data_IF_081140437489
#
_entry.id   IF_081140437489
#
_cell.length_a   1.000
_cell.length_b   1.000
_cell.length_c   1.000
_cell.angle_alpha   90.00
_cell.angle_beta   90.00
_cell.angle_gamma   90.00
#
_symmetry.space_group_name_H-M   'P 1'
#
loop_
_entity.id
_entity.type
_entity.pdbx_description
1 polymer ?
#
# COMPACT_ATOMS: atom_id res chain seq x y z
N UNK A 1 6.11 -8.11 3.02
CA UNK A 1 4.57 -6.80 2.93
C UNK A 1 5.82 -5.91 2.85
N UNK A 2 4.63 -4.82 1.76
CA UNK A 2 5.37 -3.55 1.33
C UNK A 2 4.32 -2.76 2.36
N UNK A 3 5.47 -2.62 3.53
CA UNK A 3 5.41 -1.31 5.03
C UNK A 3 5.48 0.04 4.43
N UNK A 4 6.24 -0.37 3.28
CA UNK A 4 6.81 1.07 2.00
C UNK A 4 6.34 1.32 0.88
N UNK A 5 5.89 2.38 0.44
CA UNK A 5 5.78 3.20 -0.95
C UNK A 5 6.78 3.42 -1.60
N UNK A 6 7.23 3.12 -2.96
CA UNK A 6 8.22 3.17 -3.91
C UNK A 6 8.16 5.08 -3.73
N UNK A 7 9.36 5.56 -3.35
CA UNK A 7 9.71 6.80 -4.30
C UNK A 7 9.07 7.20 -5.57
N UNK A 8 9.62 6.30 -5.95
CA UNK A 8 9.49 6.66 -7.83
C UNK A 8 8.18 6.56 -8.36
N UNK A 9 7.59 5.62 -7.95
CA UNK A 9 5.60 5.46 -8.36
C UNK A 9 4.93 6.92 -7.58
N UNK A 10 5.34 7.24 -6.46
CA UNK A 10 5.20 8.32 -6.09
C UNK A 10 5.56 9.25 -6.71
N UNK A 11 6.41 9.85 -6.90
CA UNK A 11 6.96 10.88 -8.13
C UNK A 11 6.20 11.17 -9.65
N UNK A 12 6.32 9.46 -10.28
CA UNK A 12 5.94 9.84 -11.32
C UNK A 12 4.05 9.62 -10.93
N UNK A 13 3.58 9.24 -9.87
CA UNK A 13 1.72 9.50 -10.21
C UNK A 13 1.45 11.50 -10.07
N UNK A 14 2.85 11.96 -9.01
CA UNK A 14 2.52 12.99 -8.56
C UNK A 14 2.45 14.12 -9.87
N UNK A 15 3.18 13.81 -10.77
CA UNK A 15 3.66 14.46 -11.57
C UNK A 15 2.74 13.74 -13.26
N UNK A 16 2.52 12.98 -13.22
CA UNK A 16 1.76 12.83 -14.05
C UNK A 16 -0.04 12.37 -14.21
N UNK A 17 -0.08 12.06 -12.89
CA UNK A 17 -1.52 11.66 -12.83
C UNK A 17 -2.39 13.10 -12.66
N UNK A 18 -3.75 13.24 -12.82
CA UNK A 18 -4.59 14.20 -12.51
C UNK A 18 -5.71 13.89 -11.69
N UNK A 19 -5.95 12.29 -11.56
CA UNK A 19 -6.99 11.44 -10.55
C UNK A 19 -6.82 11.29 -9.61
N UNK A 20 -7.98 11.84 -8.86
CA UNK A 20 -8.32 12.50 -7.51
C UNK A 20 -7.86 11.40 -6.29
N UNK A 21 -8.25 10.22 -6.59
CA UNK A 21 -8.07 9.21 -5.91
C UNK A 21 -7.05 8.01 -6.49
N UNK A 22 -5.86 8.25 -7.02
CA UNK A 22 -4.66 8.15 -6.94
C UNK A 22 -4.30 6.94 -6.08
N UNK A 23 -3.53 8.11 -5.91
CA UNK A 23 -2.93 8.31 -4.30
C UNK A 23 -3.48 7.08 -3.25
N UNK A 24 -5.07 7.16 -2.83
CA UNK A 24 -5.64 6.10 -2.30
C UNK A 24 -5.60 4.75 -2.21
N UNK A 25 -5.52 4.40 -4.11
CA UNK A 25 -5.63 3.38 -4.59
C UNK A 25 -4.36 2.87 -4.67
N UNK A 26 -3.00 3.49 -4.86
CA UNK A 26 -1.84 2.74 -4.72
C UNK A 26 -1.70 2.69 -3.22
N UNK A 27 -1.76 3.35 -2.49
CA UNK A 27 -1.19 3.25 -1.23
C UNK A 27 -1.90 1.57 -1.03
N UNK A 28 -3.06 1.54 -0.94
CA UNK A 28 -3.79 0.73 -0.93
C UNK A 28 -3.38 -0.65 -1.42
N UNK A 29 -3.24 -0.80 -3.18
CA UNK A 29 -2.04 -1.79 -3.91
C UNK A 29 -0.80 -2.22 -3.01
N UNK A 30 -0.41 -1.03 -2.77
CA UNK A 30 0.87 -1.42 -2.26
C UNK A 30 0.77 -1.83 -0.77
N UNK A 31 -0.24 -1.71 0.19
CA UNK A 31 -0.32 -2.24 1.25
C UNK A 31 -0.69 -3.87 1.91
N UNK A 32 -2.01 -4.22 0.41
CA UNK A 32 -2.02 -5.15 0.10
C UNK A 32 -1.38 -6.29 -0.38
N UNK A 33 0.18 -6.06 -0.95
CA UNK A 33 1.00 -6.22 -1.56
C UNK A 33 1.54 -7.48 -0.44
N UNK A 34 1.50 -8.68 -0.80
CA UNK A 34 2.62 -9.82 -1.03
C UNK A 34 4.40 -9.75 -1.54
N UNK A 35 5.42 -9.77 -0.57
CA UNK A 35 6.80 -9.65 -1.10
C UNK A 35 7.08 -11.58 -1.76
N UNK A 36 7.19 -12.16 -2.19
CA UNK A 36 7.60 -12.99 -2.63
C UNK A 36 9.12 -12.98 -4.26
N UNK A 37 10.20 -13.67 -3.51
CA UNK A 37 11.31 -13.11 -4.23
C UNK A 37 11.35 -12.01 -4.54
N UNK A 38 11.53 -11.38 -3.65
CA UNK A 38 11.47 -9.62 -3.84
C UNK A 38 10.40 -8.98 -4.41
N UNK A 39 9.85 -9.12 -5.38
CA UNK A 39 8.75 -9.19 -6.50
C UNK A 39 7.37 -8.39 -5.43
N UNK A 40 7.04 -7.92 -5.29
CA UNK A 40 5.47 -7.33 -4.75
C UNK A 40 4.39 -7.51 -5.60
N UNK A 41 3.66 -8.65 -5.72
CA UNK A 41 2.42 -9.22 -6.09
C UNK A 41 1.03 -8.86 -5.21
N UNK A 42 -0.29 -8.61 -5.98
CA UNK A 42 -1.26 -8.45 -5.54
C UNK A 42 -2.31 -9.70 -6.05
N UNK A 43 -2.15 -10.58 -5.36
CA UNK A 43 -2.93 -12.20 -6.03
C UNK A 43 -4.75 -11.77 -5.85
N UNK A 44 -4.91 -11.77 -7.31
CA UNK A 44 -6.41 -11.44 -7.74
C UNK A 44 -6.90 -12.90 -8.79
N UNK A 45 -5.78 -13.74 -9.03
CA UNK A 45 -5.85 -14.82 -9.57
C UNK A 45 -6.99 -14.86 -10.86
N UNK A 46 -6.68 -13.66 -11.32
CA UNK A 46 -7.42 -13.11 -12.84
C UNK A 46 -6.76 -11.78 -12.95
N UNK A 47 -6.87 -11.16 -13.97
CA UNK A 47 -6.58 -10.42 -15.11
C UNK A 47 -8.05 -9.42 -14.66
N UNK A 48 -9.22 -9.61 -14.11
CA UNK A 48 -9.93 -8.74 -14.14
C UNK A 48 -9.67 -7.44 -12.67
N UNK A 49 -9.76 -6.55 -13.36
CA UNK A 49 -9.89 -5.12 -12.59
C UNK A 49 -11.01 -5.08 -11.85
N UNK A 50 -12.10 -6.01 -12.08
CA UNK A 50 -13.16 -5.80 -10.89
C UNK A 50 -13.17 -6.34 -9.96
N UNK A 51 -12.28 -7.67 -9.87
CA UNK A 51 -11.76 -7.98 -8.60
C UNK A 51 -10.66 -7.70 -7.87
N UNK A 52 -9.81 -6.62 -8.44
CA UNK A 52 -9.11 -5.52 -7.92
C UNK A 52 -9.74 -4.59 -7.09
N UNK A 53 -10.67 -3.95 -8.05
CA UNK A 53 -11.31 -2.73 -7.18
C UNK A 53 -11.72 -3.00 -5.72
N UNK A 54 -12.80 -4.39 -6.35
CA UNK A 54 -13.23 -5.25 -5.04
C UNK A 54 -12.83 -4.96 -3.74
N UNK A 55 -11.49 -5.50 -4.00
CA UNK A 55 -10.17 -5.43 -2.61
C UNK A 55 -9.51 -4.10 -2.39
N UNK A 56 -9.32 -2.75 -3.59
CA UNK A 56 -9.19 -1.95 -2.79
C UNK A 56 -10.23 -1.14 -2.44
N UNK A 57 -11.68 -1.84 -2.39
CA UNK A 57 -12.77 -1.17 -1.76
C UNK A 57 -12.61 -1.62 -0.09
N UNK A 58 -11.87 -1.97 -0.31
CA UNK A 58 -11.61 -2.52 1.91
C UNK A 58 -11.47 -1.60 2.16
N UNK A 59 -10.10 -1.09 1.91
CA UNK A 59 -9.24 0.09 2.37
C UNK A 59 -9.34 1.65 1.90
N UNK A 60 -9.79 1.96 0.99
CA UNK A 60 -10.63 3.17 0.53
C UNK A 60 -12.33 3.11 0.26
N UNK A 61 -12.38 3.56 1.27
CA UNK A 61 -13.67 3.68 2.26
C UNK A 61 -14.95 4.91 1.37
N UNK A 62 -16.15 5.23 1.18
CA UNK A 62 -16.65 6.27 0.80
C UNK A 62 -15.96 6.37 -0.72
N UNK A 63 -15.80 5.69 -1.68
CA UNK A 63 -14.77 5.77 -2.89
C UNK A 63 -15.91 5.16 -3.79
N UNK A 64 -16.17 5.92 -5.10
CA UNK A 64 -16.94 5.04 -6.27
C UNK A 64 -16.49 3.84 -6.48
N UNK A 65 -17.12 2.57 -7.07
CA UNK A 65 -16.53 1.97 -7.75
C UNK A 65 -15.54 2.70 -9.53
N UNK A 66 -16.35 3.49 -9.91
CA UNK A 66 -16.13 3.96 -10.89
C UNK A 66 -14.31 4.45 -10.99
N UNK A 67 -14.36 5.61 -9.74
CA UNK A 67 -13.45 6.26 -9.51
C UNK A 67 -11.52 5.23 -9.44
N UNK A 68 -12.08 3.80 -8.65
CA UNK A 68 -11.24 3.15 -8.25
C UNK A 68 -10.36 2.79 -9.65
N UNK A 69 -11.43 2.17 -10.00
CA UNK A 69 -11.32 1.52 -11.34
C UNK A 69 -10.27 2.42 -12.54
N UNK A 70 -10.96 3.65 -12.72
CA UNK A 70 -10.27 4.19 -13.34
C UNK A 70 -8.28 4.75 -13.09
N UNK A 71 -8.43 4.86 -11.26
CA UNK A 71 -6.95 5.39 -11.03
C UNK A 71 -6.58 3.85 -10.93
N UNK A 72 -6.81 2.43 -11.16
CA UNK A 72 -6.48 1.23 -11.77
C UNK A 72 -6.14 1.36 -12.66
N UNK A 73 -6.45 2.05 -13.77
CA UNK A 73 -6.77 1.99 -15.34
C UNK A 73 -4.89 2.45 -15.71
N UNK A 74 -5.15 3.67 -14.74
CA UNK A 74 -4.47 4.93 -14.63
C UNK A 74 -2.75 4.47 -14.56
N UNK A 75 -3.02 4.10 -12.91
CA UNK A 75 -1.60 3.26 -12.50
C UNK A 75 -1.29 2.17 -13.39
N UNK A 76 -1.87 1.32 -14.55
CA UNK A 76 -1.68 0.40 -15.76
C UNK A 76 -1.03 1.24 -16.41
N UNK A 77 -1.19 2.40 -16.78
CA UNK A 77 -0.53 2.94 -18.50
C UNK A 77 0.37 3.73 -18.06
N UNK A 78 0.61 4.15 -16.02
CA UNK A 78 2.01 4.53 -16.09
C UNK A 78 3.09 3.44 -15.45
N UNK A 79 2.57 2.00 -15.79
CA UNK A 79 3.41 1.38 -15.79
C UNK A 79 3.83 0.92 -14.41
N UNK A 80 3.10 1.20 -13.24
CA UNK A 80 3.28 1.16 -12.12
C UNK A 80 2.82 -0.27 -11.65
N UNK A 81 1.41 -0.77 -12.11
CA UNK A 81 1.22 -1.66 -12.04
C UNK A 81 0.92 -2.57 -13.42
N UNK A 82 1.55 -4.06 -13.13
CA UNK A 82 1.43 -4.89 -14.08
C UNK A 82 0.50 -6.49 -14.01
N UNK A 83 -0.49 -7.10 -15.10
CA UNK A 83 -0.82 -8.07 -14.70
C UNK A 83 0.55 -8.62 -15.16
N UNK A 84 0.71 -9.82 -13.93
CA UNK A 84 1.70 -10.79 -14.54
C UNK A 84 0.99 -12.16 -14.33
N UNK A 85 0.81 -12.30 -16.18
CA UNK A 85 0.04 -13.89 -16.92
C UNK A 85 0.73 -15.34 -15.62
N UNK A 86 2.08 -15.54 -15.49
CA UNK A 86 2.43 -16.61 -14.93
C UNK A 86 2.46 -16.73 -13.49
N UNK A 87 2.04 -15.58 -13.02
CA UNK A 87 2.13 -15.81 -11.50
C UNK A 87 0.18 -15.37 -11.47
N UNK A 88 -0.44 -15.10 -12.08
CA UNK A 88 -2.11 -15.20 -11.92
C UNK A 88 -2.17 -13.96 -11.11
N UNK A 89 -1.77 -12.82 -11.03
CA UNK A 89 -1.37 -11.76 -10.02
C UNK A 89 -0.98 -10.25 -10.81
N UNK A 90 -1.47 -9.25 -9.98
CA UNK A 90 -1.07 -7.91 -10.19
C UNK A 90 0.44 -7.65 -9.71
N UNK A 91 1.43 -7.05 -10.57
CA UNK A 91 2.81 -7.04 -9.86
C UNK A 91 2.62 -5.08 -9.66
N UNK A 92 3.42 -4.63 -8.91
CA UNK A 92 3.91 -3.57 -8.49
C UNK A 92 5.17 -3.29 -8.79
N UNK A 93 5.36 -3.14 -10.42
CA UNK A 93 6.48 -2.65 -11.15
C UNK A 93 7.53 -2.24 -10.31
N UNK A 94 8.96 -2.68 -10.29
CA UNK A 94 10.27 -2.08 -9.78
C UNK A 94 9.76 -1.72 -8.50
N UNK A 95 8.87 -1.80 -7.64
CA UNK A 95 8.96 -1.82 -6.08
C UNK A 95 10.13 -2.35 -5.36
N UNK A 96 10.51 -3.57 -6.00
CA UNK A 96 11.79 -4.18 -5.52
C UNK A 96 13.35 -3.12 -5.55
N UNK A 97 13.28 -2.13 -6.04
CA UNK A 97 13.98 -1.33 -5.90
C UNK A 97 14.35 -0.30 -4.95
N UNK A 98 13.02 -0.05 -3.96
CA UNK A 98 13.32 0.30 -2.64
C UNK A 98 14.16 0.31 -1.85
N UNK A 99 14.34 -1.04 -1.96
CA UNK A 99 15.37 -1.62 -0.43
C UNK A 99 16.90 -1.81 -1.01
N UNK A 100 17.13 -1.94 -2.21
CA UNK A 100 18.51 -1.57 -2.56
C UNK A 100 19.02 -0.85 -2.02
N UNK A 101 21.20 -1.00 -2.59
CA UNK A 101 21.73 0.25 -1.56
C UNK A 101 22.56 0.76 -2.71
N UNK A 102 22.86 1.94 -2.44
CA UNK A 102 23.39 2.91 -4.41
C UNK A 102 24.47 2.07 -4.35
N UNK A 103 25.66 1.75 -3.71
CA UNK A 103 26.63 0.76 -3.98
C UNK A 103 26.63 -0.75 -4.76
N UNK A 104 25.88 -0.71 -4.95
CA UNK A 104 25.36 -2.04 -6.02
C UNK A 104 25.01 -1.72 -7.36
N UNK A 105 25.40 -0.71 -7.80
CA UNK A 105 24.82 -0.03 -9.54
C UNK A 105 25.82 0.47 -10.16
N UNK A 106 26.42 -0.17 -11.48
CA UNK A 106 27.60 -0.18 -12.30
C UNK A 106 27.14 0.77 -13.19
N UNK A 107 26.36 1.64 -13.43
CA UNK A 107 26.21 3.10 -14.31
C UNK A 107 24.80 3.99 -13.53
N UNK A 108 25.49 5.06 -14.12
CA UNK A 108 25.01 6.12 -13.63
C UNK A 108 23.52 6.44 -14.62
N UNK A 109 22.71 5.51 -15.18
CA UNK A 109 21.43 5.38 -15.60
C UNK A 109 20.50 4.89 -14.30
N UNK A 110 21.04 4.14 -14.08
CA UNK A 110 20.49 3.16 -12.61
C UNK A 110 20.52 4.03 -11.53
N UNK A 111 20.97 5.23 -11.00
CA UNK A 111 21.09 5.53 -10.22
C UNK A 111 19.60 6.85 -10.17
N UNK A 112 19.26 6.92 -10.89
CA UNK A 112 17.56 7.52 -10.82
C UNK A 112 16.17 6.19 -10.35
N UNK A 113 16.58 5.23 -10.21
CA UNK A 113 15.93 4.53 -9.50
C UNK A 113 16.29 4.13 -7.64
N UNK A 114 17.02 4.90 -7.79
CA UNK A 114 17.42 5.43 -5.99
C UNK A 114 16.81 6.56 -5.58
N UNK A 115 15.49 6.17 -5.15
CA UNK A 115 14.78 7.47 -4.73
C UNK A 115 14.26 6.91 -3.16
N UNK A 116 14.46 5.68 -2.81
CA UNK A 116 14.16 5.50 -1.54
C UNK A 116 12.20 4.95 -1.43
N UNK A 117 12.04 4.80 0.24
CA UNK A 117 10.61 4.71 -0.20
C UNK A 117 10.32 5.65 1.22
N UNK A 118 8.49 5.55 1.32
CA UNK A 118 8.23 6.59 2.20
C UNK A 118 7.05 5.08 3.13
N UNK A 119 7.31 5.22 4.77
CA UNK A 119 6.56 4.17 5.28
C UNK A 119 4.99 4.78 4.97
N UNK A 120 4.16 3.64 5.26
CA UNK A 120 2.73 3.37 4.83
C UNK A 120 2.36 3.72 6.51
N UNK A 121 1.17 4.86 6.25
CA UNK A 121 0.86 5.55 7.70
C UNK A 121 -0.72 5.05 7.88
N UNK A 122 -1.30 4.67 8.87
CA UNK A 122 -2.73 4.25 9.59
C UNK A 122 -3.50 5.85 8.65
N UNK A 123 -3.05 6.98 9.05
CA UNK A 123 -3.76 8.13 8.52
C UNK A 123 -4.21 7.85 7.07
N UNK A 124 -3.85 6.92 6.00
CA UNK A 124 -3.95 6.92 4.68
C UNK A 124 -5.08 5.92 4.47
N UNK A 125 -5.12 5.05 5.41
CA UNK A 125 -6.81 4.50 5.67
C UNK A 125 -7.85 5.18 6.17
N UNK A 126 -7.56 6.28 6.25
CA UNK A 126 -8.87 6.99 7.08
C UNK A 126 -9.84 7.84 6.13
N UNK A 127 -11.57 8.10 6.49
CA UNK A 127 -11.82 8.69 5.59
C UNK A 127 -11.49 10.40 5.18
N UNK A 128 -10.61 10.54 6.57
CA UNK A 128 -10.10 12.33 6.61
C UNK A 128 -9.31 12.45 5.62
N UNK A 129 -8.43 11.13 5.30
CA UNK A 129 -7.41 11.15 4.19
C UNK A 129 -7.95 10.94 3.03
N UNK A 130 -9.31 10.38 2.38
CA UNK A 130 -9.89 9.79 1.30
C UNK A 130 -10.36 11.56 0.89
N UNK A 131 -10.99 12.16 1.63
CA UNK A 131 -11.98 13.58 1.99
C UNK A 131 -10.75 14.50 1.26
N UNK A 132 -9.29 14.36 1.61
CA UNK A 132 -8.48 15.68 1.26
C UNK A 132 -8.22 15.83 -0.26
N UNK A 133 -8.06 16.84 -0.59
CA UNK A 133 -8.39 17.22 -2.45
C UNK A 133 -7.01 16.70 -2.68
N UNK A 134 -6.94 16.15 -4.25
CA UNK A 134 -5.44 15.57 -4.62
C UNK A 134 -4.26 16.72 -4.25
N UNK A 135 -4.62 17.92 -4.46
CA UNK A 135 -3.44 18.61 -4.40
C UNK A 135 -2.62 19.08 -2.43
N UNK A 136 -3.60 18.56 -1.58
CA UNK A 136 -3.21 18.40 -0.08
C UNK A 136 -2.89 16.87 0.08
N UNK A 137 -2.98 16.05 -0.48
CA UNK A 137 -2.49 14.73 -0.79
C UNK A 137 -1.59 14.28 -1.14
N UNK A 138 -1.07 14.87 -2.27
CA UNK A 138 -0.03 15.47 -2.58
C UNK A 138 1.16 16.05 -1.24
N UNK A 139 0.68 17.27 -1.02
CA UNK A 139 1.31 17.85 0.18
C UNK A 139 2.00 16.78 1.09
N UNK A 140 0.78 16.07 1.67
CA UNK A 140 0.78 15.24 3.32
C UNK A 140 2.40 14.34 2.49
N UNK A 141 1.66 13.56 1.43
CA UNK A 141 2.60 12.65 0.83
C UNK A 141 4.19 12.85 0.87
N UNK A 142 4.27 14.33 0.42
CA UNK A 142 5.86 14.72 0.17
C UNK A 142 6.25 15.33 1.57
N UNK A 143 5.25 15.47 2.24
CA UNK A 143 5.55 15.99 3.95
C UNK A 143 6.51 14.34 4.72
N UNK A 144 5.93 13.22 4.54
CA UNK A 144 6.03 11.99 4.86
C UNK A 144 7.67 11.71 4.07
N UNK A 145 7.55 11.92 2.71
CA UNK A 145 8.97 11.40 1.79
C UNK A 145 9.94 12.47 2.95
N UNK A 146 9.84 13.72 3.14
CA UNK A 146 10.71 14.22 3.81
C UNK A 146 11.25 13.83 4.92
N UNK A 147 10.08 13.43 6.12
CA UNK A 147 10.06 12.87 6.89
C UNK A 147 11.44 11.44 7.31
N UNK A 148 10.69 10.47 6.18
CA UNK A 148 11.77 9.32 6.24
C UNK A 148 12.80 9.44 5.36
N UNK A 149 13.18 10.55 4.93
CA UNK A 149 14.82 10.80 4.86
C UNK A 149 15.31 10.66 5.43
N UNK A 150 16.69 9.67 4.47
CA UNK A 150 17.99 10.13 5.50
C UNK A 150 18.19 11.37 6.14
N UNK A 151 18.17 12.19 5.58
CA UNK A 151 18.22 13.71 6.26
C UNK A 151 17.52 14.05 7.44
N UNK A 152 16.57 13.53 7.67
CA UNK A 152 15.86 13.86 8.44
C UNK A 152 16.22 12.82 10.04
N UNK A 153 16.53 12.05 9.50
CA UNK A 153 16.56 10.84 10.68
C UNK A 153 17.98 11.06 11.14
N UNK A 154 18.78 11.66 10.39
CA UNK A 154 20.47 11.86 11.03
C UNK A 154 20.29 13.13 11.38
N UNK A 155 19.99 14.41 11.35
CA UNK A 155 19.78 15.61 11.24
C UNK A 155 19.21 16.04 12.15
N UNK A 156 17.75 15.06 12.61
CA UNK A 156 16.29 15.68 13.16
C UNK A 156 16.19 17.20 12.80
N UNK A 157 16.12 17.07 11.57
CA UNK A 157 15.72 18.95 10.92
C UNK A 157 14.01 18.47 10.68
N UNK A 158 13.72 19.73 11.41
CA UNK A 158 12.29 20.52 11.37
C UNK A 158 11.96 20.35 9.70
N UNK A 159 10.65 20.13 9.35
CA UNK A 159 10.77 20.47 7.92
C UNK A 159 10.45 21.83 7.54
N UNK A 160 11.18 22.01 6.70
CA UNK A 160 11.74 23.48 6.34
C UNK A 160 11.05 23.82 5.16
N UNK A 161 9.97 24.21 4.90
CA UNK A 161 9.36 24.82 3.67
C UNK A 161 10.03 26.01 3.08
N UNK A 162 10.92 26.52 1.95
CA UNK A 162 10.95 27.05 1.52
C UNK A 162 10.66 27.50 -0.28
N UNK A 163 9.89 28.34 -0.73
CA UNK A 163 9.18 28.56 -1.55
C UNK A 163 10.05 29.66 -3.00
N UNK A 164 10.98 30.40 -2.33
CA UNK A 164 11.64 31.49 -2.74
C UNK A 164 12.75 30.59 -3.90
N UNK A 165 13.22 28.99 -3.27
CA UNK A 165 14.32 28.69 -3.91
C UNK A 165 13.63 28.11 -5.18
N UNK A 166 14.81 28.45 -6.08
CA UNK A 166 14.57 27.96 -8.03
C UNK A 166 14.13 26.38 -7.76
N UNK A 167 13.79 26.69 -8.31
CA UNK A 167 12.46 24.78 -8.57
C UNK A 167 12.12 24.34 -6.98
N UNK A 168 11.77 25.00 -6.59
CA UNK A 168 11.26 24.75 -5.01
C UNK A 168 10.27 23.23 -5.33
N UNK A 169 11.03 22.37 -4.50
CA UNK A 169 10.33 21.53 -4.49
C UNK A 169 8.46 21.39 -4.34
N UNK A 170 8.21 22.19 -3.07
CA UNK A 170 7.05 22.39 -2.45
C UNK A 170 5.82 23.19 -3.90
N UNK A 171 7.10 23.73 -4.72
CA UNK A 171 6.08 24.49 -6.23
C UNK A 171 5.90 23.49 -6.89
N UNK A 172 6.72 22.52 -7.15
CA UNK A 172 6.65 21.34 -8.18
C UNK A 172 5.62 20.51 -7.45
N UNK A 173 5.58 20.74 -6.35
CA UNK A 173 4.39 19.29 -5.77
C UNK A 173 2.85 19.83 -5.85
N UNK A 174 2.72 21.25 -5.47
CA UNK A 174 1.28 21.78 -5.83
C UNK A 174 1.00 22.01 -7.49
N UNK A 175 1.98 21.77 -8.07
CA UNK A 175 1.57 22.32 -9.41
C UNK A 175 1.48 23.90 -9.43
N UNK A 176 2.51 24.81 -9.18
CA UNK A 176 2.02 26.15 -9.07
C UNK A 176 3.29 27.27 -9.27
N UNK A 177 3.26 28.24 -9.94
CA UNK A 177 4.05 28.90 -10.30
C UNK A 177 3.67 30.86 -9.09
N UNK A 178 2.81 30.67 -8.96
CA UNK A 178 2.04 31.69 -7.82
C UNK A 178 2.76 31.46 -6.15
N UNK A 179 3.58 32.11 -5.65
CA UNK A 179 4.41 31.73 -4.59
C UNK A 179 3.50 32.22 -3.15
N UNK A 180 2.35 33.42 -3.82
CA UNK A 180 1.14 33.43 -2.69
C UNK A 180 0.24 32.30 -2.28
N UNK A 181 -0.04 32.08 -3.98
CA UNK A 181 -1.04 30.71 -3.60
C UNK A 181 -0.25 29.76 -2.93
N UNK A 182 0.73 29.32 -3.09
CA UNK A 182 1.42 28.31 -2.45
C UNK A 182 1.64 28.17 -1.36
N UNK A 183 2.05 29.51 -0.27
CA UNK A 183 1.51 29.99 0.96
C UNK A 183 1.03 29.46 1.57
N UNK A 184 -0.25 30.38 1.39
CA UNK A 184 -1.54 30.15 1.61
C UNK A 184 -1.60 28.80 2.10
N UNK A 185 -2.05 27.77 0.35
CA UNK A 185 -1.92 26.26 0.17
C UNK A 185 -1.86 25.76 1.53
N UNK A 186 -0.37 25.69 1.70
CA UNK A 186 0.70 24.93 2.69
C UNK A 186 -0.25 25.33 4.12
N UNK A 187 -0.02 26.90 4.06
CA UNK A 187 -0.42 27.41 5.52
C UNK A 187 -1.96 26.83 6.22
N UNK A 188 -2.58 27.10 5.32
CA UNK A 188 -4.09 26.69 5.86
C UNK A 188 -3.91 25.31 5.68
N UNK A 189 -3.45 24.46 5.04
CA UNK A 189 -3.45 22.51 4.89
C UNK A 189 -2.91 22.49 7.06
N UNK A 190 -1.30 22.86 6.92
CA UNK A 190 -1.38 22.59 8.43
C UNK A 190 -2.11 22.88 9.39
N UNK A 191 -2.59 24.27 9.17
CA UNK A 191 -3.22 24.63 10.48
C UNK A 191 -5.17 23.67 10.64
N UNK A 192 -5.80 23.49 9.21
CA UNK A 192 -6.27 22.70 9.31
C UNK A 192 -6.17 21.04 9.74
N UNK A 193 -4.89 21.10 9.65
CA UNK A 193 -4.28 19.45 10.49
C UNK A 193 -3.65 20.08 11.31
N UNK A 194 -3.96 20.65 12.44
CA UNK A 194 -2.85 21.06 13.65
C UNK A 194 -2.45 19.93 14.92
N UNK A 195 -3.74 18.97 14.25
CA UNK A 195 -3.56 17.93 15.29
C UNK A 195 -2.29 17.12 15.01
N UNK A 196 -2.04 16.84 13.38
CA UNK A 196 -0.95 16.27 12.90
C UNK A 196 0.74 17.10 12.92
N UNK A 197 0.29 18.27 12.86
CA UNK A 197 1.48 19.19 12.49
C UNK A 197 1.83 20.32 13.57
N UNK A 198 3.19 20.29 14.18
CA UNK A 198 3.40 21.53 15.55
C UNK A 198 4.16 22.47 14.31
N UNK A 199 3.48 24.06 14.30
CA UNK A 199 4.37 25.15 13.72
C UNK A 199 5.32 25.34 14.70
N UNK A 200 6.77 25.76 13.96
CA UNK A 200 8.04 25.62 14.41
C UNK A 200 9.05 26.84 13.86
N UNK A 201 8.04 27.16 12.99
CA UNK A 201 8.32 28.78 11.71
C UNK A 201 8.94 29.74 13.10
N UNK A 202 9.05 30.20 14.21
CA UNK A 202 9.54 31.39 15.03
C UNK A 202 11.05 30.74 14.99
N UNK A 203 11.30 29.74 15.55
CA UNK A 203 12.58 29.29 15.49
C UNK A 203 13.47 29.04 14.24
N UNK A 204 13.20 29.48 13.40
CA UNK A 204 13.92 28.65 11.81
C UNK A 204 13.61 30.78 11.10
N UNK A 205 12.81 31.66 11.61
CA UNK A 205 12.99 33.05 11.60
C UNK A 205 14.48 33.61 11.15
N UNK A 206 14.67 34.28 10.25
CA UNK A 206 16.45 35.20 10.05
C UNK A 206 16.18 36.22 10.70
N UNK A 207 16.66 36.75 11.91
CA UNK A 207 15.96 37.70 12.34
C UNK A 207 16.43 38.78 11.78
N UNK A 208 17.39 39.00 10.77
CA UNK A 208 18.21 40.35 9.68
C UNK A 208 16.90 40.31 8.47
N UNK A 209 16.31 39.17 8.18
CA UNK A 209 15.46 39.01 6.86
C UNK A 209 14.63 40.07 6.94
N UNK A 210 13.72 40.78 5.85
CA UNK A 210 13.03 41.32 5.55
C UNK A 210 11.57 40.32 5.76
N UNK A 211 10.69 41.13 6.13
CA UNK A 211 9.02 40.33 7.13
C UNK A 211 8.77 39.96 5.51
N UNK A 212 8.64 40.58 3.87
CA UNK A 212 8.61 39.57 3.29
C UNK A 212 9.33 38.65 2.20
N UNK A 213 10.35 38.59 3.41
CA UNK A 213 10.87 37.24 2.78
C UNK A 213 10.50 36.06 3.80
N UNK A 214 10.23 36.18 4.99
CA UNK A 214 10.17 35.52 6.13
C UNK A 214 8.57 34.82 5.96
N UNK A 215 8.23 35.29 5.19
CA UNK A 215 6.10 35.02 5.25
C UNK A 215 6.67 33.70 4.35
N UNK A 216 8.00 33.39 3.46
CA UNK A 216 7.50 32.35 2.17
C UNK A 216 8.71 31.30 2.95
N UNK A 217 9.09 31.03 3.56
CA UNK A 217 10.25 30.27 4.58
C UNK A 217 9.21 29.95 5.59
N UNK A 218 9.09 28.58 6.24
CA UNK A 218 8.50 28.22 7.37
C UNK A 218 8.54 26.85 7.92
N UNK A 219 8.96 26.74 9.24
CA UNK A 219 9.47 25.11 9.70
C UNK A 219 8.56 24.48 10.38
N UNK A 220 7.88 23.39 10.12
CA UNK A 220 6.70 22.70 10.99
C UNK A 220 7.53 21.39 11.45
N UNK A 221 6.51 20.37 12.48
CA UNK A 221 7.67 19.45 12.97
C UNK A 221 6.05 18.49 12.55
N UNK A 222 6.58 17.22 12.34
CA UNK A 222 5.06 16.13 12.26
C UNK A 222 5.50 15.51 13.51
N UNK A 223 4.41 16.17 14.24
CA UNK A 223 3.81 15.78 15.80
C UNK A 223 3.91 14.21 15.52
N UNK A 224 4.70 13.42 15.99
CA UNK A 224 4.46 12.28 16.11
C UNK A 224 2.97 11.73 16.41
N UNK A 225 2.50 11.50 15.44
CA UNK A 225 1.27 10.56 15.62
C UNK A 225 1.62 10.27 17.28
N UNK A 226 1.18 10.20 18.04
CA UNK A 226 0.79 9.98 19.66
C UNK A 226 0.81 8.35 19.31
N UNK A 227 1.85 7.94 19.08
CA UNK A 227 2.22 6.05 18.62
C UNK A 227 2.93 5.90 19.09
N UNK A 228 3.02 5.82 20.49
CA UNK A 228 5.07 5.17 20.96
C UNK A 228 5.34 4.36 20.22
N UNK A 229 6.41 5.25 19.13
CA UNK A 229 7.72 4.10 18.42
C UNK A 229 8.31 3.77 20.29
N UNK A 230 8.16 2.92 20.09
CA UNK A 230 9.17 1.92 21.12
C UNK A 230 9.98 1.27 19.72
N UNK A 231 10.68 0.88 19.90
CA UNK A 231 11.49 0.69 18.53
C UNK A 231 12.23 -0.85 18.64
N UNK A 232 10.97 -1.60 19.15
CA UNK A 232 10.96 -3.02 19.57
C UNK A 232 9.75 -3.75 19.39
N UNK A 233 9.90 -4.42 17.86
CA UNK A 233 8.60 -5.32 17.49
C UNK A 233 7.06 -4.93 16.81
N UNK A 234 6.99 -3.37 17.23
CA UNK A 234 5.78 -2.98 17.06
C UNK A 234 5.24 -2.67 15.54
N UNK A 235 6.40 -2.45 14.83
CA UNK A 235 5.71 -1.62 13.40
C UNK A 235 4.85 -3.02 12.71
N UNK A 236 5.04 -4.02 12.77
CA UNK A 236 4.10 -5.45 12.62
C UNK A 236 2.85 -5.96 13.12
N UNK A 237 2.71 -4.95 13.94
CA UNK A 237 1.40 -5.06 15.19
C UNK A 237 0.69 -4.45 14.18
N UNK A 238 1.02 -2.66 14.32
CA UNK A 238 -0.20 -1.93 13.30
C UNK A 238 -0.81 -2.33 11.78
N UNK A 239 0.27 -2.59 10.82
CA UNK A 239 0.30 -3.06 9.91
C UNK A 239 -0.80 -4.15 9.97
N UNK A 240 -0.67 -5.11 11.04
CA UNK A 240 -1.45 -6.05 10.93
C UNK A 240 -2.76 -5.77 11.67
N UNK A 241 -2.86 -5.37 11.85
CA UNK A 241 -4.07 -4.36 12.37
C UNK A 241 -5.10 -3.89 11.00
N UNK A 242 -4.28 -3.41 10.45
CA UNK A 242 -5.33 -2.49 9.40
C UNK A 242 -5.68 -3.40 8.23
N UNK A 243 -4.59 -4.84 8.13
CA UNK A 243 -5.57 -6.27 7.36
C UNK A 243 -6.67 -6.32 7.97
N UNK A 244 -6.92 -6.62 9.43
CA UNK A 244 -7.40 -7.76 10.68
C UNK A 244 -8.96 -6.67 10.81
N UNK A 245 -8.63 -5.22 10.73
CA UNK A 245 -9.71 -4.36 10.78
C UNK A 245 -10.64 -4.22 9.64
N UNK A 246 -10.36 -4.42 7.88
CA UNK A 246 -10.33 -4.27 7.12
C UNK A 246 -11.39 -5.76 6.75
N UNK A 247 -10.74 -6.78 6.99
CA UNK A 247 -11.70 -7.57 6.51
C UNK A 247 -11.91 -8.99 8.29
N UNK A 248 -12.68 -8.39 8.91
CA UNK A 248 -13.13 -9.17 10.13
C UNK A 248 -13.77 -10.76 9.87
N UNK A 249 -14.55 -10.66 8.98
CA UNK A 249 -14.78 -12.19 8.39
C UNK A 249 -14.25 -13.05 8.54
N UNK A 250 -12.93 -12.82 7.62
CA UNK A 250 -11.80 -13.87 7.99
C UNK A 250 -10.69 -14.26 8.94
N UNK A 251 -10.91 -13.04 9.81
CA UNK A 251 -10.20 -12.68 10.89
C UNK A 251 -10.56 -13.67 11.98
N UNK A 252 -11.67 -13.76 12.30
CA UNK A 252 -12.91 -14.45 12.81
C UNK A 252 -12.87 -15.68 12.66
N UNK A 253 -13.19 -15.99 11.44
CA UNK A 253 -12.95 -17.45 11.29
C UNK A 253 -11.74 -18.27 11.59
N UNK A 254 -10.63 -17.80 11.49
CA UNK A 254 -8.92 -17.62 11.38
C UNK A 254 -8.86 -18.10 13.53
N UNK A 255 -9.39 -17.11 14.05
CA UNK A 255 -9.26 -16.80 15.59
C UNK A 255 -10.17 -18.15 15.59
N UNK A 256 -11.26 -18.58 15.21
CA UNK A 256 -11.98 -19.93 16.12
C UNK A 256 -11.30 -21.17 15.76
N UNK A 257 -11.03 -20.85 14.46
CA UNK A 257 -10.31 -22.37 13.79
C UNK A 257 -8.68 -22.43 14.30
N UNK A 258 -8.06 -21.96 14.86
CA UNK A 258 -6.77 -21.73 15.29
C UNK A 258 -6.85 -22.15 16.87
N UNK A 259 -8.15 -21.53 17.38
CA UNK A 259 -8.32 -21.98 18.85
C UNK A 259 -9.36 -23.52 19.09
N UNK A 260 -9.83 -23.68 18.30
CA UNK A 260 -10.12 -25.20 17.81
C UNK A 260 -8.93 -26.25 17.88
N UNK A 261 -7.82 -25.91 16.86
CA UNK A 261 -6.76 -27.13 17.11
C UNK A 261 -6.16 -26.88 17.69
N UNK A 262 -6.14 -25.99 19.14
CA UNK A 262 -5.25 -25.19 20.15
C UNK A 262 -3.61 -24.83 19.52
N UNK A 263 -3.32 -24.44 18.58
CA UNK A 263 -2.93 -23.39 17.96
C UNK A 263 -2.83 -21.77 18.60
N UNK A 264 -1.40 -21.11 18.95
CA UNK A 264 -1.76 -19.87 19.02
C UNK A 264 -1.09 -19.17 17.92
N UNK A 265 -1.43 -18.38 17.24
CA UNK A 265 -0.99 -17.68 15.80
C UNK A 265 -0.83 -16.07 16.08
N UNK A 266 -0.19 -15.74 15.97
CA UNK A 266 0.84 -14.32 15.79
C UNK A 266 0.09 -13.38 15.31
N UNK A 267 0.11 -12.14 15.42
CA UNK A 267 -0.84 -11.52 14.55
C UNK A 267 0.00 -11.19 12.88
N UNK A 268 0.80 -11.30 12.83
CA UNK A 268 1.49 -11.53 11.70
C UNK A 268 1.26 -12.87 10.63
N UNK A 269 0.94 -13.68 11.60
CA UNK A 269 0.67 -15.40 10.66
C UNK A 269 -1.06 -14.90 10.25
N UNK A 270 -1.67 -14.55 11.30
CA UNK A 270 -3.12 -14.13 11.16
C UNK A 270 -3.27 -13.45 9.58
N UNK A 271 -2.55 -12.16 9.90
CA UNK A 271 -2.26 -11.25 8.75
C UNK A 271 -1.91 -11.62 7.23
N UNK A 272 -0.84 -12.70 7.68
CA UNK A 272 -0.56 -13.15 6.32
C UNK A 272 -1.92 -14.36 5.61
N UNK A 273 -2.02 -15.05 7.03
CA UNK A 273 -3.24 -15.49 6.17
C UNK A 273 -4.76 -15.10 5.59
N UNK A 274 -4.96 -14.10 6.38
CA UNK A 274 -5.85 -12.60 5.58
C UNK A 274 -5.56 -12.59 4.33
N UNK A 275 -4.28 -12.02 3.98
CA UNK A 275 -3.78 -11.00 2.42
C UNK A 275 -4.24 -12.63 1.31
N UNK A 276 -4.05 -14.09 2.12
CA UNK A 276 -4.11 -14.81 0.85
C UNK A 276 -5.38 -15.20 0.79
N UNK A 277 -6.49 -15.51 1.94
CA UNK A 277 -7.79 -15.54 1.70
C UNK A 277 -8.36 -14.52 1.30
N UNK A 278 -8.45 -13.36 1.47
CA UNK A 278 -9.18 -12.10 1.20
C UNK A 278 -9.94 -12.15 -0.78
N UNK A 279 -8.53 -12.01 -1.50
CA UNK A 279 -8.79 -12.47 -2.60
C UNK A 279 -9.87 -13.37 -2.91
N UNK A 280 -10.11 -14.62 -2.57
CA UNK A 280 -10.83 -15.89 -3.04
C UNK A 280 -12.35 -15.31 -3.16
N UNK A 281 -12.89 -15.48 -4.21
CA UNK A 281 -14.07 -15.05 -4.88
C UNK A 281 -15.04 -15.86 -3.90
N UNK A 282 -14.75 -17.23 -3.32
CA UNK A 282 -15.86 -18.34 -2.35
C UNK A 282 -15.28 -18.50 -1.52
N UNK A 283 -15.64 -18.20 -0.13
CA UNK A 283 -16.04 -18.89 0.84
C UNK A 283 -15.64 -19.46 1.29
N UNK A 284 -16.00 -21.27 0.76
CA UNK A 284 -15.70 -22.24 0.51
C UNK A 284 -14.34 -22.50 0.70
N UNK A 285 -13.66 -21.85 -0.39
CA UNK A 285 -11.89 -21.49 -1.01
C UNK A 285 -11.36 -21.34 -0.04
N UNK A 286 -12.05 -19.68 1.01
CA UNK A 286 -11.07 -19.03 2.27
C UNK A 286 -11.01 -20.65 3.11
N UNK A 287 -12.45 -21.30 3.59
CA UNK A 287 -12.35 -21.68 4.28
C UNK A 287 -10.77 -22.82 4.23
N UNK A 288 -11.17 -23.52 3.20
CA UNK A 288 -10.08 -24.44 2.71
C UNK A 288 -8.69 -24.25 2.95
N UNK A 289 -8.46 -22.85 2.14
CA UNK A 289 -7.00 -22.59 2.36
C UNK A 289 -6.49 -22.34 4.31
N UNK A 290 -7.58 -21.62 5.08
CA UNK A 290 -7.75 -21.39 6.24
C UNK A 290 -7.33 -22.87 7.28
N UNK A 291 -7.79 -23.77 6.83
CA UNK A 291 -7.99 -25.10 7.06
C UNK A 291 -6.68 -25.62 7.18
N UNK A 292 -6.21 -25.67 5.41
CA UNK A 292 -4.70 -26.48 5.30
C UNK A 292 -3.85 -26.03 5.74
N UNK A 293 -3.54 -24.16 5.72
CA UNK A 293 -2.53 -23.54 6.85
C UNK A 293 -2.49 -23.72 8.09
N UNK A 294 -3.55 -23.76 8.91
CA UNK A 294 -3.71 -23.93 10.37
C UNK A 294 -2.94 -25.42 10.69
N UNK A 295 -3.73 -26.56 10.09
CA UNK A 295 -3.11 -27.61 10.05
C UNK A 295 -1.98 -28.01 9.98
N UNK A 296 -1.02 -27.26 9.18
CA UNK A 296 0.20 -27.62 8.66
C UNK A 296 1.00 -26.88 9.67
N UNK A 297 0.66 -24.93 10.27
CA UNK A 297 1.11 -24.94 11.70
C UNK A 297 1.16 -25.53 12.79
N UNK A 298 0.26 -26.78 13.04
CA UNK A 298 -0.06 -27.10 13.90
C UNK A 298 0.94 -28.24 13.47
N UNK A 299 0.56 -29.04 12.72
CA UNK A 299 1.46 -30.35 12.09
C UNK A 299 2.92 -30.10 12.61
N UNK A 300 3.42 -28.98 12.15
CA UNK A 300 4.91 -28.62 12.37
C UNK A 300 5.20 -27.92 13.76
N UNK A 301 4.46 -27.46 14.29
CA UNK A 301 4.93 -26.88 15.91
C UNK A 301 5.23 -28.34 16.89
N UNK A 302 4.09 -29.62 16.44
CA UNK A 302 4.05 -30.65 17.07
C UNK A 302 5.44 -31.43 16.24
N UNK A 303 5.98 -31.43 15.88
CA UNK A 303 7.26 -32.27 14.84
C UNK A 303 6.59 -33.10 14.17
N UNK A 304 5.48 -33.06 14.02
CA UNK A 304 4.73 -34.17 12.90
C UNK A 304 5.33 -34.11 11.25
N UNK A 305 5.22 -32.80 11.01
CA UNK A 305 5.76 -32.37 9.70
C UNK A 305 6.86 -32.36 9.06
N UNK A 306 7.74 -33.44 8.38
CA UNK A 306 9.19 -33.56 7.71
C UNK A 306 9.67 -32.19 6.98
N UNK A 307 9.09 -31.36 6.44
CA UNK A 307 9.32 -30.04 6.16
C UNK A 307 8.85 -29.21 6.69
N UNK A 308 9.75 -27.77 7.48
CA UNK A 308 9.49 -26.50 8.23
C UNK A 308 9.04 -25.50 6.72
N UNK A 309 7.79 -24.82 7.46
CA UNK A 309 7.40 -23.46 6.24
C UNK A 309 8.97 -22.41 6.29
N UNK A 310 9.57 -22.28 5.33
CA UNK A 310 10.83 -21.38 5.24
C UNK A 310 10.13 -20.01 5.11
N UNK A 311 9.02 -19.99 4.49
CA UNK A 311 8.20 -18.62 4.23
C UNK A 311 7.00 -18.47 3.99
N UNK A 312 6.50 -18.41 5.68
CA UNK A 312 4.40 -18.37 4.79
C UNK A 312 4.14 -17.52 3.62
N UNK A 313 4.52 -16.37 3.60
CA UNK A 313 3.79 -15.30 2.38
C UNK A 313 4.32 -16.33 0.86
N UNK A 314 5.39 -17.00 1.06
CA UNK A 314 5.59 -17.87 -0.43
C UNK A 314 4.52 -19.45 -0.40
N UNK A 315 4.30 -20.28 0.97
CA UNK A 315 3.93 -21.20 0.72
C UNK A 315 1.95 -20.47 0.57
N UNK A 316 1.57 -19.96 1.60
CA UNK A 316 0.21 -19.27 1.55
C UNK A 316 0.27 -19.31 -0.35
N UNK A 317 1.01 -18.34 -0.90
CA UNK A 317 0.84 -18.20 -2.04
C UNK A 317 1.08 -19.35 -2.96
N UNK A 318 1.30 -20.60 -3.31
CA UNK A 318 1.65 -21.61 -3.71
C UNK A 318 0.02 -22.26 -3.31
N UNK A 319 -0.32 -23.00 -1.76
CA UNK A 319 -1.60 -23.29 -2.28
C UNK A 319 -2.89 -22.17 -2.29
N UNK A 320 -2.61 -21.09 -2.52
CA UNK A 320 -3.99 -20.68 -3.00
C UNK A 320 -3.71 -20.40 -4.35
N UNK A 321 -2.73 -19.84 -5.17
CA UNK A 321 -2.66 -20.59 -6.24
C UNK A 321 -3.35 -21.88 -7.23
N UNK A 322 -3.30 -22.73 -6.38
CA UNK A 322 -3.61 -24.33 -6.40
C UNK A 322 -4.67 -24.23 -6.63
N UNK A 323 -5.51 -23.83 -5.59
CA UNK A 323 -6.97 -23.55 -5.15
C UNK A 323 -7.86 -22.98 -6.55
N UNK A 324 -7.33 -21.78 -6.89
CA UNK A 324 -7.76 -20.73 -7.68
C UNK A 324 -7.46 -21.63 -9.06
N UNK A 325 -6.02 -22.68 -9.38
CA UNK A 325 -6.39 -23.07 -10.64
C UNK A 325 -7.26 -24.32 -11.10
N UNK A 326 -7.38 -24.65 -9.76
CA UNK A 326 -8.39 -25.75 -9.23
C UNK A 326 -9.69 -25.29 -10.31
N UNK A 327 -10.35 -23.63 -9.25
CA UNK A 327 -11.21 -23.20 -9.66
C UNK A 327 -11.55 -22.46 -11.31
N UNK A 328 -10.80 -22.49 -11.94
CA UNK A 328 -10.43 -21.74 -13.24
C UNK A 328 -11.05 -22.94 -14.24
N UNK A 329 -10.62 -24.55 -14.10
CA UNK A 329 -10.62 -25.92 -14.26
C UNK A 329 -12.03 -25.98 -14.41
N UNK A 330 -12.57 -25.97 -12.69
CA UNK A 330 -14.01 -26.02 -12.74
C UNK A 330 -15.06 -24.73 -13.39
N UNK A 331 -14.67 -23.78 -13.83
CA UNK A 331 -15.25 -23.44 -14.29
C UNK A 331 -15.93 -23.46 -16.07
N UNK A 332 -14.51 -23.49 -16.56
CA UNK A 332 -13.98 -24.42 -17.84
C UNK A 332 -14.94 -25.45 -18.04
N UNK A 333 -15.12 -26.42 -17.20
CA UNK A 333 -16.06 -27.23 -16.77
C UNK A 333 -17.15 -27.31 -17.53
N UNK A 334 -17.68 -26.16 -15.97
CA UNK A 334 -19.19 -25.89 -16.33
C UNK A 334 -19.62 -25.01 -17.47
N UNK A 335 -18.76 -24.13 -18.16
CA UNK A 335 -19.20 -23.72 -19.04
C UNK A 335 -19.50 -24.52 -20.77
N UNK A 336 -18.60 -25.12 -20.71
CA UNK A 336 -18.40 -26.24 -21.72
C UNK A 336 -20.02 -27.32 -21.46
N UNK A 337 -20.46 -27.57 -19.93
CA UNK A 337 -21.74 -28.33 -20.04
C UNK A 337 -22.75 -27.32 -20.56
N UNK A 338 -23.00 -26.02 -19.97
CA UNK A 338 -23.78 -25.21 -20.13
C UNK A 338 -24.23 -25.01 -22.04
N UNK A 339 -22.49 -24.89 -22.59
CA UNK A 339 -22.99 -24.96 -23.88
C UNK A 339 -23.44 -26.36 -24.70
N UNK A 340 -22.76 -27.15 -24.09
CA UNK A 340 -23.37 -28.70 -24.24
C UNK A 340 -25.03 -28.99 -24.32
N UNK A 341 -25.31 -28.58 -23.63
CA UNK A 341 -27.12 -28.40 -23.08
C UNK A 341 -27.52 -27.75 -24.28
N UNK A 342 -27.13 -26.16 -24.24
CA UNK A 342 -28.51 -25.14 -25.03
C UNK A 342 -27.89 -25.58 -26.62
N UNK A 343 -26.92 -26.03 -26.89
CA UNK A 343 -27.09 -26.63 -27.72
C UNK A 343 -27.65 -28.34 -28.08
N UNK A 344 -28.17 -29.12 -27.55
CA UNK A 344 -29.02 -30.35 -27.46
C UNK A 344 -30.47 -29.27 -27.25
N UNK A 345 -30.40 -28.50 -26.44
CA UNK A 345 -31.82 -27.44 -26.57
C UNK A 345 -31.95 -26.75 -28.03
N UNK A 346 -31.32 -26.25 -28.44
CA UNK A 346 -31.14 -26.05 -30.05
C UNK A 346 -32.03 -26.56 -30.95
N UNK A 347 -31.56 -28.13 -30.72
CA UNK A 347 -31.39 -29.28 -32.10
C UNK A 347 -32.76 -29.72 -31.55
N UNK A 348 -33.60 -30.25 -30.74
CA UNK A 348 -34.82 -30.07 -30.56
C UNK A 348 -35.87 -29.02 -30.07
#
# INVERSE_FOLDING_TARGET
MATKLYNKHLTDIMENSKNYYILDTYIALAHMSMQIDDKFYIQTYSDSISNLVGLVKRYVKDVSYGAIRNAIIELMELNILIYNTHMDSFLLNEMENMLKKKNKFSSDSDTSKYVGYTHIQDLFFTIKFNKLKYREKRLLIYIFQLADSNANKNYGVNNVCNLLKSNSSWMNILKTKCLYYARDTIRNFLENNSDLFEDTSDNFKIEFAPKHINQFRFSFNLNPLKDKINKDGLENDKDANIVINNNQSEYSYIVSRSLFVGIELSKTQIMHIIRAASPLPIWSYKVELINAIINKLKASEEGLSGDSISSLPAYLFGITRRLMQEHKKYLEIKEKIIDDFNAVALES
#
